data_IF_712448751116
#
_entry.id   IF_712448751116
#
_cell.length_a   1.000
_cell.length_b   1.000
_cell.length_c   1.000
_cell.angle_alpha   90.00
_cell.angle_beta   90.00
_cell.angle_gamma   90.00
#
_symmetry.space_group_name_H-M   'P 1'
#
loop_
_entity.id
_entity.type
_entity.pdbx_description
1 polymer ?
#
# COMPACT_ATOMS: atom_id res chain seq x y z
N UNK A 1 44.71 9.76 -18.42
CA UNK A 1 42.95 9.48 -19.19
C UNK A 1 42.56 9.54 -17.96
N UNK A 2 40.92 10.72 -18.57
CA UNK A 2 40.56 11.43 -18.00
C UNK A 2 39.07 10.25 -17.34
N UNK A 3 38.71 10.82 -16.04
CA UNK A 3 37.67 10.25 -15.35
C UNK A 3 36.30 10.81 -16.06
N UNK A 4 35.30 10.14 -15.35
CA UNK A 4 33.80 10.45 -15.12
C UNK A 4 32.86 9.72 -15.97
N UNK A 5 32.22 8.45 -16.41
CA UNK A 5 30.98 7.94 -16.53
C UNK A 5 30.69 7.48 -14.88
N UNK A 6 30.06 8.91 -14.02
CA UNK A 6 28.89 9.15 -13.32
C UNK A 6 27.72 9.29 -14.86
N UNK A 7 27.09 7.88 -14.88
CA UNK A 7 25.94 7.74 -15.24
C UNK A 7 25.33 8.40 -14.04
N UNK A 8 24.48 9.18 -14.35
CA UNK A 8 23.73 9.77 -12.72
C UNK A 8 22.90 9.03 -12.93
N UNK A 9 22.70 8.05 -11.77
CA UNK A 9 21.56 6.99 -11.47
C UNK A 9 19.63 8.36 -11.27
N UNK A 10 19.17 7.38 -11.76
CA UNK A 10 17.38 8.18 -12.21
C UNK A 10 17.21 8.87 -10.76
N UNK A 11 16.95 9.96 -10.01
CA UNK A 11 16.45 10.61 -9.01
C UNK A 11 15.14 9.95 -8.55
N UNK A 12 14.60 9.83 -8.02
CA UNK A 12 13.45 9.52 -7.11
C UNK A 12 12.60 10.10 -7.75
N UNK A 13 12.27 11.51 -8.24
CA UNK A 13 11.32 12.25 -9.06
C UNK A 13 11.61 11.61 -10.27
N UNK A 14 12.39 11.67 -11.34
CA UNK A 14 12.72 10.80 -12.33
C UNK A 14 12.33 9.64 -12.43
N UNK A 15 12.28 8.67 -11.63
CA UNK A 15 12.00 7.48 -11.61
C UNK A 15 10.01 7.44 -11.27
N UNK A 16 9.66 8.43 -10.23
CA UNK A 16 8.22 8.45 -10.16
C UNK A 16 7.41 9.23 -11.39
N UNK A 17 7.94 9.76 -12.09
CA UNK A 17 8.01 10.31 -13.42
C UNK A 17 7.60 9.32 -14.43
N UNK A 18 8.79 8.19 -14.54
CA UNK A 18 8.49 7.60 -15.36
C UNK A 18 7.49 6.12 -15.26
N UNK A 19 7.53 6.00 -13.71
CA UNK A 19 6.27 4.98 -13.19
C UNK A 19 4.88 5.63 -13.96
N UNK A 20 4.92 6.99 -13.45
CA UNK A 20 3.48 7.49 -13.86
C UNK A 20 3.28 7.59 -15.71
N UNK A 21 4.02 7.75 -16.56
CA UNK A 21 3.91 7.51 -17.72
C UNK A 21 3.82 6.10 -18.08
N UNK A 22 4.45 4.72 -17.80
CA UNK A 22 4.42 3.86 -18.12
C UNK A 22 2.97 2.96 -17.38
N UNK A 23 2.41 3.87 -16.39
CA UNK A 23 1.25 3.15 -16.13
C UNK A 23 0.33 3.86 -16.18
N UNK A 24 0.15 4.99 -17.34
CA UNK A 24 -0.76 5.92 -18.23
C UNK A 24 -0.67 5.34 -18.97
N UNK A 25 0.13 5.08 -19.67
CA UNK A 25 0.40 4.49 -21.16
C UNK A 25 -0.46 3.11 -21.42
N UNK A 26 0.01 2.02 -19.80
CA UNK A 26 -0.67 0.86 -19.70
C UNK A 26 -2.13 0.94 -19.40
N UNK A 27 -2.94 1.64 -18.46
CA UNK A 27 -3.73 2.14 -18.41
C UNK A 27 -4.75 2.13 -20.10
N UNK A 28 -4.20 3.05 -20.73
CA UNK A 28 -4.85 3.71 -22.05
C UNK A 28 -4.87 2.52 -23.27
N UNK A 29 -3.49 1.44 -23.34
CA UNK A 29 -3.75 0.43 -23.70
C UNK A 29 -4.99 -0.44 -23.25
N UNK A 30 -5.27 -0.53 -22.09
CA UNK A 30 -6.14 -1.28 -21.32
C UNK A 30 -7.87 -0.95 -22.14
N UNK A 31 -7.83 0.59 -22.17
CA UNK A 31 -9.18 0.88 -21.97
C UNK A 31 -8.55 2.05 -23.03
N UNK A 32 -8.79 1.77 -24.19
CA UNK A 32 -8.54 2.75 -24.83
C UNK A 32 -10.03 4.40 -25.12
N UNK A 33 -9.12 5.14 -25.08
CA UNK A 33 -10.55 6.91 -24.37
C UNK A 33 -10.97 6.43 -23.51
N UNK A 34 -10.20 5.93 -22.24
CA UNK A 34 -10.81 6.46 -21.18
C UNK A 34 -10.54 7.78 -20.84
N UNK A 35 -11.12 8.20 -19.87
CA UNK A 35 -11.20 9.96 -19.70
C UNK A 35 -10.59 10.21 -18.29
N UNK A 36 -9.93 11.13 -18.97
CA UNK A 36 -8.63 11.59 -17.71
C UNK A 36 -9.06 12.98 -17.80
N UNK A 37 -8.41 13.65 -16.20
CA UNK A 37 -8.46 14.74 -16.20
C UNK A 37 -7.64 15.85 -16.57
N UNK A 38 -8.19 16.86 -17.23
CA UNK A 38 -7.12 17.83 -18.58
C UNK A 38 -5.54 18.02 -17.36
N UNK A 39 -6.58 18.68 -16.44
CA UNK A 39 -5.32 19.26 -15.44
C UNK A 39 -3.77 18.18 -14.69
N UNK A 40 -5.28 17.06 -14.72
CA UNK A 40 -4.02 15.53 -14.13
C UNK A 40 -4.40 14.81 -14.81
N UNK A 41 -3.59 14.75 -15.94
CA UNK A 41 -3.55 13.58 -17.28
C UNK A 41 -3.22 12.19 -16.51
N UNK A 42 -2.46 12.32 -15.15
CA UNK A 42 -2.58 11.12 -14.13
C UNK A 42 -3.73 10.46 -13.94
N UNK A 43 -4.74 10.94 -14.05
CA UNK A 43 -6.16 10.55 -13.49
C UNK A 43 -7.13 10.51 -14.06
N UNK A 44 -7.87 9.41 -13.80
CA UNK A 44 -9.12 9.50 -14.57
C UNK A 44 -10.03 9.84 -14.15
N UNK A 45 -11.27 9.78 -14.66
CA UNK A 45 -12.17 11.08 -14.46
C UNK A 45 -13.27 10.19 -13.43
N UNK A 46 -13.76 8.83 -14.10
CA UNK A 46 -14.31 7.86 -13.04
C UNK A 46 -13.64 7.12 -12.26
N UNK A 47 -13.88 6.89 -11.06
CA UNK A 47 -12.81 5.68 -10.40
C UNK A 47 -12.99 4.42 -10.71
N UNK A 48 -13.82 4.05 -11.49
CA UNK A 48 -13.77 2.52 -12.26
C UNK A 48 -13.01 2.65 -13.22
N UNK A 49 -12.96 3.36 -13.71
CA UNK A 49 -11.97 3.40 -14.78
C UNK A 49 -10.26 3.18 -14.76
N UNK A 50 -10.00 3.44 -13.06
CA UNK A 50 -8.62 2.74 -12.95
C UNK A 50 -8.68 1.24 -12.62
N UNK A 51 -9.43 0.53 -12.60
CA UNK A 51 -9.51 -0.56 -12.31
C UNK A 51 -9.57 -1.32 -13.74
N UNK A 52 -8.67 -2.57 -12.85
CA UNK A 52 -8.88 -3.90 -14.11
C UNK A 52 -10.31 -4.20 -14.60
N UNK A 53 -10.44 -4.82 -15.72
CA UNK A 53 -12.01 -5.78 -16.31
C UNK A 53 -12.23 -6.45 -15.11
N UNK A 54 -13.36 -6.58 -14.80
CA UNK A 54 -13.99 -7.77 -14.41
C UNK A 54 -14.24 -7.62 -12.60
N UNK A 55 -14.06 -6.02 -12.38
CA UNK A 55 -13.79 -5.78 -11.30
C UNK A 55 -15.38 -4.59 -11.31
N UNK A 56 -16.39 -4.99 -10.50
CA UNK A 56 -17.31 -4.27 -9.92
C UNK A 56 -17.03 -3.23 -8.81
N UNK A 57 -17.18 -2.12 -9.25
CA UNK A 57 -16.86 -0.96 -8.32
C UNK A 57 -17.85 -0.20 -6.88
N UNK A 58 -19.54 -0.55 -7.62
CA UNK A 58 -20.06 -0.36 -6.89
C UNK A 58 -20.45 -1.34 -5.15
N UNK A 59 -19.78 -2.43 -5.85
CA UNK A 59 -19.21 -3.16 -4.54
C UNK A 59 -18.66 -2.93 -3.55
N UNK A 60 -17.28 -2.40 -4.10
CA UNK A 60 -15.96 -1.67 -3.57
C UNK A 60 -16.22 -0.30 -2.86
N UNK A 61 -17.06 0.52 -3.75
CA UNK A 61 -17.04 2.20 -3.14
C UNK A 61 -17.31 2.36 -1.76
N UNK A 62 -18.37 1.70 -0.76
CA UNK A 62 -18.84 1.96 0.42
C UNK A 62 -17.61 2.19 1.43
N UNK A 63 -16.53 0.95 0.86
CA UNK A 63 -15.88 0.51 1.46
C UNK A 63 -14.84 2.15 1.64
N UNK A 64 -14.22 2.68 0.59
CA UNK A 64 -13.15 3.44 -0.07
C UNK A 64 -13.69 5.02 0.61
N UNK A 65 -15.60 4.68 0.45
CA UNK A 65 -16.56 6.41 0.68
C UNK A 65 -16.31 6.54 2.57
N UNK A 66 -15.73 5.46 3.00
CA UNK A 66 -15.24 5.79 4.47
C UNK A 66 -14.39 5.96 5.22
N UNK A 67 -13.51 5.67 3.89
CA UNK A 67 -11.66 6.26 4.60
C UNK A 67 -11.70 8.01 4.50
N UNK A 68 -10.56 8.23 4.93
CA UNK A 68 -9.96 9.66 5.51
C UNK A 68 -9.09 10.55 3.74
N UNK A 69 -9.06 9.51 3.41
CA UNK A 69 -7.97 9.78 2.07
C UNK A 69 -8.11 10.83 0.98
N UNK A 70 -9.61 11.16 1.10
CA UNK A 70 -10.11 11.75 -0.31
C UNK A 70 -10.07 11.16 -1.24
N UNK A 71 -10.51 9.83 -0.76
CA UNK A 71 -10.40 8.38 -2.06
C UNK A 71 -11.28 9.35 -2.98
N UNK A 72 -12.37 9.63 -3.17
CA UNK A 72 -13.61 9.38 -4.07
C UNK A 72 -14.16 10.93 -4.52
N UNK A 73 -14.02 12.17 -3.67
CA UNK A 73 -14.71 12.76 -3.70
C UNK A 73 -13.39 14.00 -4.16
N UNK A 74 -13.69 15.27 -5.30
CA UNK A 74 -12.63 16.29 -5.54
C UNK A 74 -12.46 17.30 -4.30
N UNK A 75 -11.31 17.67 -4.24
CA UNK A 75 -11.10 18.49 -3.42
C UNK A 75 -10.51 19.96 -4.06
N UNK A 76 -10.89 21.01 -3.39
CA UNK A 76 -10.71 22.26 -4.33
C UNK A 76 -9.05 22.92 -3.60
N UNK A 77 -8.16 23.29 -4.73
CA UNK A 77 -6.79 23.13 -4.13
C UNK A 77 -6.71 24.06 -3.31
N UNK A 78 -5.43 24.07 -2.28
CA UNK A 78 -4.89 25.29 -1.36
C UNK A 78 -4.97 26.19 -1.91
N UNK A 79 -5.71 27.74 -1.93
CA UNK A 79 -5.45 29.16 -2.32
C UNK A 79 -6.49 29.02 -3.88
N UNK A 80 -7.21 28.03 -4.15
CA UNK A 80 -7.92 28.36 -5.34
C UNK A 80 -7.12 28.11 -6.73
N UNK A 81 -5.68 28.51 -6.87
CA UNK A 81 -4.94 28.61 -7.76
C UNK A 81 -5.13 27.42 -8.90
N UNK A 82 -4.79 26.12 -8.81
CA UNK A 82 -5.30 25.08 -9.18
C UNK A 82 -6.64 24.71 -9.61
N UNK A 83 -7.55 25.05 -9.47
CA UNK A 83 -9.25 24.79 -9.02
C UNK A 83 -9.19 23.37 -8.71
N UNK A 84 -10.25 22.51 -9.33
CA UNK A 84 -10.03 21.27 -8.07
C UNK A 84 -9.26 19.96 -8.38
N UNK A 85 -8.92 19.75 -7.23
CA UNK A 85 -7.98 18.37 -7.46
C UNK A 85 -8.73 17.07 -6.99
N UNK A 86 -8.11 16.06 -8.12
CA UNK A 86 -9.16 14.88 -8.70
C UNK A 86 -8.49 13.91 -7.07
N UNK A 87 -9.51 12.81 -7.05
CA UNK A 87 -10.10 12.17 -5.89
C UNK A 87 -8.50 11.42 -5.97
N UNK A 88 -7.66 10.58 -4.91
CA UNK A 88 -6.49 9.93 -4.76
C UNK A 88 -6.71 8.74 -5.42
N UNK A 89 -7.75 7.88 -5.45
CA UNK A 89 -8.46 6.87 -5.75
C UNK A 89 -8.35 6.68 -7.59
N UNK A 90 -8.40 7.79 -8.02
CA UNK A 90 -8.32 7.76 -9.50
C UNK A 90 -7.31 8.01 -10.06
N UNK A 91 -5.83 8.29 -9.16
CA UNK A 91 -4.51 8.65 -9.70
C UNK A 91 -4.48 7.07 -10.50
N UNK A 92 -3.97 6.91 -11.61
CA UNK A 92 -3.22 6.09 -12.06
C UNK A 92 -1.79 4.99 -11.37
N UNK A 93 -1.40 5.99 -10.37
CA UNK A 93 -0.27 5.40 -9.28
C UNK A 93 -1.11 5.53 -8.12
N UNK A 94 -2.08 4.98 -7.42
CA UNK A 94 -3.18 5.11 -6.25
C UNK A 94 -2.31 3.53 -5.81
N UNK A 95 -2.05 3.83 -4.54
CA UNK A 95 -2.36 2.70 -3.68
C UNK A 95 -3.40 2.01 -3.27
N UNK A 96 -4.49 2.43 -3.03
CA UNK A 96 -5.84 1.80 -3.00
C UNK A 96 -6.44 1.51 -4.02
N UNK A 97 -6.47 2.25 -5.29
CA UNK A 97 -6.79 1.57 -6.52
C UNK A 97 -5.69 0.24 -6.60
N UNK A 98 -4.72 0.25 -6.23
CA UNK A 98 -3.43 -1.49 -6.65
C UNK A 98 -4.42 -2.60 -5.74
N UNK A 99 -4.85 -1.49 -4.40
CA UNK A 99 -5.04 -2.74 -3.24
C UNK A 99 -6.34 -3.09 -3.92
N UNK A 100 -7.47 -2.14 -4.31
CA UNK A 100 -8.84 -2.35 -5.16
C UNK A 100 -8.68 -3.40 -6.05
N UNK A 101 -7.47 -3.18 -7.10
CA UNK A 101 -7.58 -4.13 -8.00
C UNK A 101 -7.11 -5.36 -7.74
N UNK A 102 -5.87 -5.56 -6.93
CA UNK A 102 -5.30 -6.95 -6.16
C UNK A 102 -6.26 -7.87 -5.56
N UNK A 103 -7.35 -7.02 -5.05
CA UNK A 103 -8.12 -7.84 -3.95
C UNK A 103 -10.00 -7.63 -4.15
N UNK A 104 -10.09 -7.30 -5.05
CA UNK A 104 -11.55 -6.86 -5.40
C UNK A 104 -11.76 -8.11 -5.86
N UNK A 105 -11.56 -8.95 -6.74
CA UNK A 105 -11.74 -10.25 -7.10
C UNK A 105 -12.65 -10.87 -6.26
N UNK A 106 -11.92 -11.00 -4.45
CA UNK A 106 -12.38 -11.73 -3.91
C UNK A 106 -13.57 -11.39 -2.91
N UNK A 107 -13.81 -10.11 -3.40
CA UNK A 107 -14.71 -9.48 -2.38
C UNK A 107 -15.93 -9.99 -2.02
N UNK A 108 -16.48 -10.75 -2.99
CA UNK A 108 -18.12 -11.74 -3.21
C UNK A 108 -17.61 -12.97 -2.28
N UNK A 109 -16.01 -13.61 -2.15
CA UNK A 109 -15.76 -14.77 -2.26
C UNK A 109 -14.28 -14.39 -1.27
N UNK A 110 -14.55 -14.09 -0.08
CA UNK A 110 -13.22 -13.55 0.25
C UNK A 110 -12.54 -15.76 0.56
N UNK A 111 -12.88 -16.64 0.70
CA UNK A 111 -12.67 -17.78 1.35
C UNK A 111 -11.63 -18.19 -0.47
N UNK A 112 -11.44 -17.80 -1.18
CA UNK A 112 -10.95 -18.33 -2.31
C UNK A 112 -9.48 -17.33 -2.71
N UNK A 113 -9.17 -16.78 -1.23
CA UNK A 113 -8.15 -15.48 -1.66
C UNK A 113 -6.43 -16.29 -0.85
N UNK A 114 -5.71 -16.31 -1.20
CA UNK A 114 -4.76 -16.74 -0.23
C UNK A 114 -3.70 -16.16 -0.18
N UNK A 115 -2.87 -15.16 1.03
CA UNK A 115 -1.64 -13.97 1.16
C UNK A 115 -0.88 -14.44 2.42
N UNK A 116 0.09 -14.78 2.55
CA UNK A 116 0.92 -14.85 3.14
C UNK A 116 1.00 -16.14 4.08
N UNK A 117 0.61 -17.33 3.35
CA UNK A 117 0.01 -18.64 3.97
C UNK A 117 -1.05 -18.53 4.75
N UNK A 118 -1.52 -17.73 4.44
CA UNK A 118 -3.07 -17.92 5.44
C UNK A 118 -4.00 -17.37 3.96
N UNK A 119 -5.51 -18.69 4.43
CA UNK A 119 -6.54 -18.50 3.45
C UNK A 119 -7.78 -18.59 3.98
N UNK A 120 -8.49 -18.89 3.75
CA UNK A 120 -10.18 -19.47 4.53
C UNK A 120 -10.59 -18.22 5.16
N UNK A 121 -10.64 -16.76 4.48
CA UNK A 121 -11.37 -15.56 5.01
C UNK A 121 -12.62 -15.30 4.74
N UNK A 122 -13.53 -14.98 5.74
CA UNK A 122 -15.12 -15.16 5.32
C UNK A 122 -15.24 -13.09 5.48
N UNK A 123 -14.23 -12.39 5.56
CA UNK A 123 -14.72 -10.98 5.17
C UNK A 123 -13.16 -10.46 4.56
N UNK A 124 -13.81 -9.49 3.81
CA UNK A 124 -12.14 -8.46 2.97
C UNK A 124 -13.52 -6.99 3.19
N UNK A 125 -12.41 -6.17 3.71
CA UNK A 125 -12.52 -4.71 3.60
C UNK A 125 -11.89 -3.96 3.40
N UNK A 126 -11.79 -2.90 2.50
CA UNK A 126 -11.45 -1.93 2.11
C UNK A 126 -10.94 -0.59 3.31
N UNK A 127 -10.31 -0.08 3.25
CA UNK A 127 -9.67 1.38 4.11
C UNK A 127 -10.70 1.32 5.60
N UNK A 128 -10.41 -0.16 6.01
CA UNK A 128 -10.48 -0.09 7.44
C UNK A 128 -10.13 1.03 8.58
N UNK A 129 -11.04 1.36 8.88
CA UNK A 129 -10.33 2.50 10.40
C UNK A 129 -10.39 1.32 11.56
N UNK A 130 -9.08 1.32 11.92
CA UNK A 130 -9.09 1.09 13.34
C UNK A 130 -8.18 1.74 14.35
N UNK A 131 -9.44 1.82 15.61
CA UNK A 131 -8.62 2.79 16.67
C UNK A 131 -7.18 2.36 17.51
N UNK A 132 -6.53 3.19 17.55
CA UNK A 132 -5.13 2.72 17.62
C UNK A 132 -4.57 2.91 19.44
N UNK A 133 -5.93 2.93 20.16
CA UNK A 133 -5.64 3.46 21.40
C UNK A 133 -4.99 5.14 21.82
N UNK A 134 -4.64 6.10 21.13
CA UNK A 134 -4.56 7.01 21.04
C UNK A 134 -5.83 8.06 20.21
N UNK A 135 -6.14 8.85 21.43
CA UNK A 135 -7.23 10.17 20.96
C UNK A 135 -7.36 10.71 19.80
N UNK A 136 -8.34 10.01 19.09
CA UNK A 136 -8.66 10.47 17.64
C UNK A 136 -7.66 10.42 16.43
N UNK A 137 -6.99 9.04 16.67
CA UNK A 137 -5.93 8.61 15.96
C UNK A 137 -6.90 7.27 15.82
N UNK A 138 -7.40 7.01 14.30
CA UNK A 138 -7.28 5.82 13.35
C UNK A 138 -6.32 5.40 12.71
N UNK A 139 -5.82 4.23 12.51
CA UNK A 139 -5.13 3.35 11.57
C UNK A 139 -6.10 2.78 10.69
N UNK A 140 -5.74 3.59 9.18
CA UNK A 140 -6.61 2.92 7.92
C UNK A 140 -6.16 2.21 7.47
N UNK A 141 -6.41 0.85 7.60
CA UNK A 141 -5.61 -0.18 6.44
C UNK A 141 -6.27 -0.29 5.59
N UNK A 142 -5.32 -0.17 4.46
CA UNK A 142 -5.83 -0.19 3.07
C UNK A 142 -6.81 -1.51 3.02
N UNK A 143 -6.67 -2.74 3.50
CA UNK A 143 -7.40 -4.51 3.12
C UNK A 143 -7.36 -4.82 5.04
N UNK A 144 -8.29 -4.88 5.31
CA UNK A 144 -8.72 -6.04 6.49
C UNK A 144 -9.38 -7.51 5.80
N UNK A 145 -9.09 -8.63 6.16
CA UNK A 145 -9.42 -9.75 6.31
C UNK A 145 -9.18 -10.71 7.17
N UNK A 146 -10.30 -11.23 7.33
CA UNK A 146 -11.00 -12.11 9.02
C UNK A 146 -11.67 -13.11 8.46
N UNK A 147 -10.78 -14.17 8.83
CA UNK A 147 -11.83 -15.59 9.64
C UNK A 147 -12.44 -15.54 11.03
N UNK A 148 -12.44 -16.43 11.63
CA UNK A 148 -13.09 -16.92 13.08
C UNK A 148 -11.69 -16.60 13.87
N UNK A 149 -10.47 -17.14 13.24
CA UNK A 149 -9.63 -17.60 13.83
C UNK A 149 -7.92 -16.77 13.32
N UNK A 150 -8.19 -15.97 12.56
CA UNK A 150 -7.34 -14.46 12.26
C UNK A 150 -7.80 -13.62 11.94
N UNK A 151 -7.27 -12.32 12.01
CA UNK A 151 -7.23 -11.18 11.04
C UNK A 151 -5.90 -10.35 10.37
N UNK A 152 -6.06 -10.58 9.15
CA UNK A 152 -5.31 -10.05 8.48
C UNK A 152 -5.15 -8.36 8.31
N UNK A 153 -4.15 -7.41 8.79
CA UNK A 153 -4.06 -6.13 7.61
C UNK A 153 -3.24 -6.06 7.01
N UNK A 154 -3.72 -5.20 5.66
CA UNK A 154 -2.59 -5.27 4.65
C UNK A 154 -2.48 -3.95 4.24
N UNK A 155 -1.09 -3.50 4.49
CA UNK A 155 -0.75 -2.01 4.16
C UNK A 155 -0.45 -2.12 2.95
N UNK A 156 -0.65 -1.51 1.86
CA UNK A 156 -0.33 -1.23 0.21
C UNK A 156 0.02 -0.60 -0.49
N UNK A 157 1.64 -0.22 -0.97
CA UNK A 157 2.74 0.41 -1.28
C UNK A 157 2.74 0.47 -3.03
N UNK A 158 2.61 1.44 -3.64
CA UNK A 158 2.96 1.14 -5.04
C UNK A 158 4.24 2.07 -5.49
N UNK A 159 3.68 3.45 -5.40
CA UNK A 159 5.05 4.75 -5.52
C UNK A 159 5.70 5.67 -4.70
N UNK A 160 5.17 5.41 -3.17
CA UNK A 160 5.12 6.01 -1.65
C UNK A 160 6.78 5.85 -1.37
N UNK A 161 7.44 4.55 -1.39
CA UNK A 161 8.79 4.09 -1.45
C UNK A 161 9.73 5.24 -2.40
N UNK A 162 9.79 5.82 -2.94
CA UNK A 162 10.15 6.80 -4.13
C UNK A 162 10.23 8.47 -2.87
N UNK A 163 9.40 8.09 -2.28
CA UNK A 163 9.20 9.60 -1.36
C UNK A 163 9.84 9.64 0.30
N UNK A 164 10.78 9.50 0.15
CA UNK A 164 11.57 10.00 1.98
C UNK A 164 10.75 10.01 2.58
N UNK A 165 10.62 9.05 4.11
CA UNK A 165 9.64 9.09 5.12
C UNK A 165 10.95 9.66 6.19
N UNK A 166 10.24 10.16 7.11
CA UNK A 166 10.68 9.95 8.14
C UNK A 166 9.47 9.68 9.45
N UNK A 167 9.67 9.01 10.28
CA UNK A 167 8.92 8.74 11.21
C UNK A 167 8.52 9.33 12.28
N UNK A 168 7.47 9.42 12.39
CA UNK A 168 6.43 10.71 13.08
C UNK A 168 5.37 10.12 13.54
N UNK A 169 5.57 10.59 15.12
CA UNK A 169 4.13 10.04 15.92
C UNK A 169 3.73 11.36 16.42
N UNK A 170 2.20 11.07 17.15
CA UNK A 170 1.62 12.17 17.89
C UNK A 170 2.17 12.15 19.40
N UNK A 171 1.30 12.79 19.81
CA UNK A 171 1.01 12.67 21.74
C UNK A 171 0.71 11.18 21.80
N UNK A 172 1.03 10.54 22.99
CA UNK A 172 0.39 9.27 23.33
C UNK A 172 0.62 7.67 22.58
N UNK A 173 1.27 8.04 21.78
CA UNK A 173 2.07 6.64 21.09
C UNK A 173 2.67 5.71 22.01
N UNK A 174 3.74 6.52 22.59
CA UNK A 174 4.55 5.76 23.60
C UNK A 174 3.48 4.84 23.84
N UNK A 175 2.51 5.33 24.62
CA UNK A 175 1.65 4.68 26.06
C UNK A 175 1.05 3.38 25.45
N UNK A 176 0.66 4.26 23.92
CA UNK A 176 -0.41 3.26 23.51
C UNK A 176 0.43 1.72 22.86
N UNK A 177 1.67 1.95 22.76
CA UNK A 177 2.26 1.02 22.91
C UNK A 177 3.18 0.38 23.59
N UNK A 178 2.99 0.92 24.65
CA UNK A 178 3.11 0.08 26.29
C UNK A 178 2.22 -0.85 26.65
N UNK A 179 1.08 -0.35 26.22
CA UNK A 179 -0.53 -0.59 26.46
C UNK A 179 -0.40 -2.02 25.51
N UNK A 180 0.00 -1.96 24.28
CA UNK A 180 -0.51 -3.24 23.52
C UNK A 180 0.48 -4.57 24.17
N UNK A 181 1.65 -4.24 24.88
CA UNK A 181 2.23 -6.02 25.36
C UNK A 181 2.89 -6.68 24.45
N UNK A 182 3.66 -5.83 23.37
CA UNK A 182 4.68 -6.42 22.31
C UNK A 182 5.88 -5.67 22.62
N UNK A 183 6.72 -6.57 23.44
CA UNK A 183 8.17 -5.99 23.07
C UNK A 183 8.96 -5.82 21.91
N UNK A 184 9.00 -6.11 20.57
CA UNK A 184 9.75 -6.05 19.49
C UNK A 184 8.77 -5.05 18.90
N UNK A 185 7.65 -4.63 18.83
CA UNK A 185 7.10 -3.27 18.25
C UNK A 185 7.21 -2.33 19.38
N UNK A 186 7.59 -2.24 20.26
CA UNK A 186 8.11 -1.50 21.88
C UNK A 186 9.27 -0.77 21.35
N UNK A 187 10.44 -1.98 21.13
CA UNK A 187 11.59 -2.02 21.05
C UNK A 187 11.89 -1.17 19.42
N UNK A 188 10.97 -1.40 18.54
CA UNK A 188 11.46 -1.11 17.46
C UNK A 188 10.86 0.67 17.19
N UNK A 189 9.56 1.12 18.30
CA UNK A 189 9.54 2.21 18.43
C UNK A 189 10.28 3.47 18.45
N UNK A 190 10.41 2.48 19.73
CA UNK A 190 11.98 3.24 20.66
C UNK A 190 12.42 4.10 19.89
N UNK A 191 13.64 2.66 19.23
CA UNK A 191 14.20 3.10 17.94
C UNK A 191 13.98 4.30 16.91
N UNK A 192 12.66 4.32 16.37
CA UNK A 192 12.20 5.30 15.24
C UNK A 192 12.13 6.77 16.24
N UNK A 193 11.64 6.85 17.27
CA UNK A 193 11.59 7.97 18.04
C UNK A 193 13.19 8.26 18.24
N UNK A 194 13.59 7.69 18.29
CA UNK A 194 15.84 8.04 18.54
C UNK A 194 16.21 8.49 17.44
N UNK A 195 15.67 7.74 16.04
CA UNK A 195 16.47 7.94 14.74
C UNK A 195 15.04 7.71 13.90
N UNK A 196 14.14 9.39 13.79
CA UNK A 196 13.05 9.14 12.92
C UNK A 196 13.51 9.11 11.40
N UNK A 197 14.97 9.04 10.92
CA UNK A 197 14.97 8.73 9.29
C UNK A 197 15.73 7.43 9.18
N UNK A 198 15.76 6.47 10.44
CA UNK A 198 16.32 5.29 10.15
C UNK A 198 16.14 4.05 9.11
N UNK A 199 14.68 4.69 8.50
CA UNK A 199 13.75 3.96 7.47
C UNK A 199 13.58 5.41 6.82
N UNK A 200 14.12 5.33 5.91
CA UNK A 200 13.96 6.50 4.61
C UNK A 200 12.88 5.94 3.41
N UNK A 201 12.97 5.26 3.10
CA UNK A 201 12.24 4.20 2.24
C UNK A 201 10.60 3.46 2.92
N UNK A 202 10.76 3.02 3.79
CA UNK A 202 10.02 2.26 4.28
C UNK A 202 9.46 3.60 5.52
N UNK A 203 7.56 2.95 5.45
CA UNK A 203 6.99 3.88 6.38
C UNK A 203 6.76 3.35 7.55
N UNK A 204 8.07 3.42 8.38
CA UNK A 204 8.29 2.29 9.48
C UNK A 204 6.88 2.93 11.01
N UNK A 205 6.63 4.41 11.21
CA UNK A 205 5.80 4.64 11.90
C UNK A 205 4.31 4.38 11.21
N UNK A 206 4.02 3.87 10.13
CA UNK A 206 2.61 3.75 9.92
C UNK A 206 2.71 2.39 10.00
N UNK A 207 3.43 1.34 10.25
CA UNK A 207 3.65 0.21 9.79
C UNK A 207 3.65 -0.25 12.01
N UNK A 208 4.04 0.92 12.56
CA UNK A 208 3.56 1.05 13.91
C UNK A 208 2.05 1.11 14.42
N UNK A 209 1.33 2.23 13.73
CA UNK A 209 -0.11 2.52 14.02
C UNK A 209 -0.91 1.31 13.05
N UNK A 210 -0.63 0.93 12.55
CA UNK A 210 -1.62 -0.28 12.30
C UNK A 210 -1.58 -1.42 12.87
N UNK A 211 -0.01 -1.69 13.24
CA UNK A 211 -0.17 -2.84 14.31
C UNK A 211 -0.87 -2.18 15.38
N UNK A 212 -1.20 -1.16 16.06
CA UNK A 212 -2.05 -0.79 17.18
C UNK A 212 -3.30 -1.00 16.72
N UNK A 213 -3.90 -0.40 15.47
CA UNK A 213 -5.24 -0.89 15.44
C UNK A 213 -5.18 -2.01 15.10
N UNK A 214 -4.69 -3.30 14.53
CA UNK A 214 -4.53 -4.64 14.67
C UNK A 214 -4.78 -5.39 16.29
N UNK A 215 -3.69 -5.02 17.41
CA UNK A 215 -3.96 -4.97 18.39
C UNK A 215 -5.03 -4.72 19.23
N UNK A 216 -5.79 -3.76 18.72
CA UNK A 216 -7.18 -3.30 19.70
C UNK A 216 -8.29 -4.47 18.76
N UNK A 217 -8.25 -4.65 17.83
CA UNK A 217 -9.48 -4.96 16.67
C UNK A 217 -8.94 -6.57 16.87
N UNK A 218 -7.75 -7.42 17.02
CA UNK A 218 -7.78 -8.97 17.43
C UNK A 218 -8.87 -9.38 17.93
N UNK A 219 -9.53 -8.83 19.36
CA UNK A 219 -10.40 -9.59 20.18
C UNK A 219 -9.90 -11.05 20.65
N UNK A 220 -8.99 -11.55 20.64
CA UNK A 220 -8.12 -12.56 21.01
C UNK A 220 -8.35 -13.80 19.93
N UNK A 221 -8.26 -12.95 19.05
CA UNK A 221 -7.75 -13.80 17.38
C UNK A 221 -6.49 -13.77 17.45
N UNK A 222 -5.50 -14.84 16.37
CA UNK A 222 -4.60 -14.22 16.05
C UNK A 222 -4.17 -12.80 15.02
N UNK A 223 -3.55 -12.12 15.05
CA UNK A 223 -3.46 -10.76 13.65
C UNK A 223 -1.75 -10.88 13.32
N UNK A 224 -2.12 -10.66 11.95
CA UNK A 224 -0.82 -10.42 11.34
C UNK A 224 -0.43 -9.36 10.35
N UNK A 225 0.67 -8.19 10.37
CA UNK A 225 0.26 -7.17 9.33
C UNK A 225 1.60 -7.77 8.54
N UNK A 226 0.88 -7.35 6.78
CA UNK A 226 1.19 -7.59 6.09
C UNK A 226 1.60 -6.48 5.72
N UNK A 227 2.78 -6.14 5.08
CA UNK A 227 3.30 -4.83 4.39
C UNK A 227 3.61 -5.37 2.60
N UNK A 228 3.00 -5.02 1.59
CA UNK A 228 2.52 -5.54 0.37
C UNK A 228 3.01 -4.13 -0.80
N UNK A 229 3.98 -4.54 -1.44
CA UNK A 229 4.96 -3.15 -2.21
C UNK A 229 5.29 -3.53 -3.25
N UNK A 230 4.63 -2.62 -4.41
CA UNK A 230 4.98 -2.55 -5.84
C UNK A 230 6.56 -2.42 -6.31
N UNK A 231 7.25 -3.54 -7.18
CA UNK A 231 8.66 -2.80 -7.64
C UNK A 231 8.19 -3.04 -9.43
N UNK A 232 9.29 -2.13 -10.02
CA UNK A 232 9.03 -2.42 -11.49
C UNK A 232 10.16 -4.05 -11.60
N UNK A 233 9.84 -4.99 -12.80
CA UNK A 233 10.31 -6.05 -12.89
C UNK A 233 12.24 -5.91 -13.16
N UNK A 234 12.38 -4.47 -12.96
CA UNK A 234 14.29 -4.50 -13.24
C UNK A 234 14.37 -3.80 -11.75
N UNK A 235 13.73 -3.63 -10.47
CA UNK A 235 13.85 -2.85 -9.20
C UNK A 235 15.44 -3.37 -8.92
N UNK A 236 15.99 -4.08 -9.33
CA UNK A 236 17.17 -4.14 -8.71
C UNK A 236 18.52 -3.30 -9.24
N UNK A 237 18.01 -2.39 -10.84
CA UNK A 237 18.82 -1.74 -11.32
C UNK A 237 18.70 0.10 -10.74
N UNK A 238 18.15 0.10 -9.94
CA UNK A 238 17.78 1.22 -9.01
C UNK A 238 18.33 1.13 -7.48
N UNK A 239 19.17 2.05 -6.97
CA UNK A 239 18.98 1.88 -5.33
C UNK A 239 18.90 1.85 -4.54
N UNK A 240 17.12 2.77 -4.88
CA UNK A 240 15.74 2.96 -3.92
C UNK A 240 15.42 1.97 -3.86
N UNK A 241 14.91 0.86 -5.03
CA UNK A 241 14.19 -0.26 -4.25
C UNK A 241 14.94 -1.13 -4.13
N UNK A 242 16.45 -1.35 -4.01
CA UNK A 242 17.60 -2.31 -2.50
C UNK A 242 17.37 -1.64 -1.65
N UNK A 243 17.48 -0.30 -1.79
CA UNK A 243 17.87 0.35 -0.12
C UNK A 243 16.08 0.36 0.78
N UNK A 244 14.89 0.35 -0.11
CA UNK A 244 13.82 -0.05 0.33
C UNK A 244 13.75 -1.55 1.09
N UNK A 245 14.39 -2.74 0.13
CA UNK A 245 14.40 -4.26 0.31
C UNK A 245 15.07 -4.38 1.60
N UNK A 246 16.07 -3.69 2.41
CA UNK A 246 17.46 -3.41 2.77
C UNK A 246 16.05 -3.18 4.82
N UNK A 247 15.98 -1.80 4.23
CA UNK A 247 14.76 -1.14 4.84
C UNK A 247 13.41 -2.87 5.75
N UNK A 248 13.06 -3.40 4.61
CA UNK A 248 12.02 -4.31 4.90
C UNK A 248 12.22 -5.36 5.23
N UNK A 249 13.78 -6.12 4.73
CA UNK A 249 14.52 -6.94 5.59
C UNK A 249 14.86 -7.06 7.08
N UNK A 250 15.38 -5.73 7.44
CA UNK A 250 15.26 -4.89 8.67
C UNK A 250 14.09 -5.21 9.58
N UNK A 251 13.37 -4.62 9.06
CA UNK A 251 11.79 -4.26 9.81
C UNK A 251 11.41 -5.50 9.99
N UNK A 252 11.40 -6.48 8.95
CA UNK A 252 10.68 -8.08 9.53
C UNK A 252 11.80 -8.88 10.54
N UNK A 253 13.31 -8.74 10.16
CA UNK A 253 14.09 -9.08 11.57
C UNK A 253 13.79 -8.49 12.48
N UNK A 254 13.91 -7.54 13.10
CA UNK A 254 13.23 -6.84 14.36
C UNK A 254 12.06 -7.05 14.89
N UNK A 255 11.08 -7.66 14.47
CA UNK A 255 10.14 -7.73 14.83
C UNK A 255 9.61 -9.41 14.43
N UNK A 256 10.43 -10.26 14.20
CA UNK A 256 10.07 -11.56 13.68
C UNK A 256 10.03 -12.04 15.16
N UNK A 257 10.02 -12.34 15.86
CA UNK A 257 9.23 -12.40 17.62
C UNK A 257 7.96 -11.99 18.02
N UNK A 258 7.53 -11.28 17.34
CA UNK A 258 6.33 -9.76 17.53
C UNK A 258 5.19 -11.10 17.65
N UNK A 259 4.54 -10.71 19.08
CA UNK A 259 2.83 -11.62 18.86
C UNK A 259 1.65 -10.91 17.71
N UNK A 260 2.19 -9.95 17.00
CA UNK A 260 1.40 -9.82 15.62
C UNK A 260 2.64 -9.44 14.70
N UNK A 261 3.19 -10.42 13.93
CA UNK A 261 4.49 -10.53 13.21
C UNK A 261 3.96 -9.63 11.83
N UNK A 262 5.35 -8.93 11.46
CA UNK A 262 5.14 -8.47 10.19
C UNK A 262 5.90 -9.05 8.98
N UNK A 263 4.77 -9.15 8.13
CA UNK A 263 5.36 -9.77 7.24
C UNK A 263 5.44 -9.21 5.65
N UNK A 264 6.67 -9.07 4.99
CA UNK A 264 6.49 -8.03 4.02
C UNK A 264 6.64 -8.95 2.85
N UNK A 265 5.91 -8.62 1.88
CA UNK A 265 5.55 -9.28 0.49
C UNK A 265 5.50 -8.64 -0.61
N UNK A 266 5.73 -8.85 -1.91
CA UNK A 266 5.70 -8.37 -3.16
C UNK A 266 4.56 -8.61 -3.70
N UNK A 267 3.76 -7.82 -4.79
CA UNK A 267 2.76 -7.79 -5.51
C UNK A 267 3.02 -8.74 -6.53
N UNK A 268 3.90 -8.85 -7.24
CA UNK A 268 4.50 -9.89 -7.92
C UNK A 268 4.49 -11.17 -7.04
N UNK A 269 4.64 -11.13 -6.31
CA UNK A 269 4.51 -12.65 -5.41
C UNK A 269 3.36 -12.97 -5.23
N UNK A 270 2.43 -11.90 -5.02
CA UNK A 270 0.99 -12.15 -4.49
C UNK A 270 -0.08 -12.78 -6.19
N UNK A 271 0.71 -11.95 -7.11
CA UNK A 271 0.07 -12.41 -8.81
C UNK A 271 0.59 -13.50 -8.81
N UNK A 272 1.45 -14.27 -8.56
CA UNK A 272 1.74 -15.58 -8.66
C UNK A 272 1.35 -16.06 -8.01
N UNK A 273 0.87 -16.38 -6.67
CA UNK A 273 -0.08 -16.98 -5.37
C UNK A 273 -1.29 -17.12 -5.98
N UNK A 274 -1.78 -16.05 -6.37
CA UNK A 274 -3.31 -16.07 -7.15
C UNK A 274 -3.56 -16.81 -8.96
N UNK A 275 -2.76 -16.56 -9.22
CA UNK A 275 -2.40 -17.40 -10.78
C UNK A 275 -2.90 -18.73 -10.56
N UNK A 276 -3.14 -19.83 -9.47
CA UNK A 276 -3.50 -20.54 -9.39
C UNK A 276 -5.30 -20.77 -9.47
N UNK A 277 -5.95 -19.71 -8.26
CA UNK A 277 -6.97 -19.71 -7.49
C UNK A 277 -7.78 -18.75 -9.04
N UNK A 278 -7.20 -17.91 -9.43
CA UNK A 278 -7.39 -16.59 -10.19
C UNK A 278 -6.62 -16.35 -11.53
N UNK A 279 -6.57 -17.35 -12.56
CA UNK A 279 -5.73 -17.10 -13.54
C UNK A 279 -5.79 -15.70 -14.50
N UNK A 280 -6.31 -15.56 -15.10
CA UNK A 280 -7.06 -14.57 -15.54
C UNK A 280 -7.23 -13.58 -14.83
N UNK A 281 -7.29 -13.23 -14.22
CA UNK A 281 -7.09 -12.06 -13.23
C UNK A 281 -5.42 -11.55 -12.45
N UNK A 282 -5.38 -12.38 -12.71
CA UNK A 282 -3.98 -12.71 -12.47
C UNK A 282 -3.24 -12.09 -13.33
N UNK A 283 -3.27 -12.65 -14.72
CA UNK A 283 -3.06 -12.06 -16.18
C UNK A 283 -3.61 -10.38 -16.14
N UNK A 284 -4.82 -10.20 -15.76
CA UNK A 284 -4.65 -8.89 -16.41
C UNK A 284 -3.87 -7.76 -15.36
N UNK A 285 -3.69 -8.41 -13.59
CA UNK A 285 -2.83 -7.26 -12.60
C UNK A 285 -1.58 -7.76 -13.25
N UNK A 286 -0.83 -8.44 -14.05
CA UNK A 286 0.20 -8.33 -14.64
C UNK A 286 0.66 -7.25 -15.55
N UNK A 287 -0.15 -7.52 -16.76
CA UNK A 287 -0.28 -6.87 -17.74
C UNK A 287 -0.68 -5.69 -17.15
N UNK A 288 -1.34 -4.45 -15.83
CA UNK A 288 -1.92 -3.62 -15.49
C UNK A 288 -0.32 -3.26 -14.91
N UNK A 289 0.45 -3.75 -14.31
CA UNK A 289 1.52 -3.24 -13.37
C UNK A 289 2.99 -4.32 -13.52
N UNK A 290 3.15 -5.25 -14.09
CA UNK A 290 4.17 -5.62 -14.15
C UNK A 290 5.46 -4.77 -15.10
N UNK A 291 5.97 -4.07 -15.11
CA UNK A 291 6.73 -3.54 -16.13
C UNK A 291 7.85 -3.25 -15.64
N UNK A 292 8.98 -2.85 -16.79
CA UNK A 292 10.18 -2.71 -16.11
C UNK A 292 10.23 -1.25 -16.20
N UNK A 293 11.06 0.09 -16.00
CA UNK A 293 11.87 0.93 -16.09
C UNK A 293 12.87 1.24 -16.53
N UNK A 294 13.11 2.25 -17.58
CA UNK A 294 14.20 2.55 -18.84
C UNK A 294 15.55 3.21 -17.90
#
# INVERSE_FOLDING_TARGET
>A
MCAKRLSHAATPSQLRSAINRIAAERLRAARPGVPMWDSYPEHVKHAEDVLVEGLDFAILRSDFAAGDGNELEPRTSKGGARGDVPPKFHAVLSSSALAANAFGAFRSDPSALSIAGISGFASLRFERKMPTGVRRAEANLDVALESSEVLVGVESKFSELLAGKEAKFADGYEAAVAEAKSDPWRKFHGRLVRNPERFSHLDAAQLVKHFLGLAGAASGRRAVLVYLFWEPTNATRFDVYRRHAEEVERAVDELGDASIPLVAMRYSELWDALGSAAPEHAARLQARYAFALA
#
